data_IF_901843068868
#
_entry.id   IF_901843068868
#
_cell.length_a   1.000
_cell.length_b   1.000
_cell.length_c   1.000
_cell.angle_alpha   90.00
_cell.angle_beta   90.00
_cell.angle_gamma   90.00
#
_symmetry.space_group_name_H-M   'P 1'
#
loop_
_entity.id
_entity.type
_entity.pdbx_description
1 polymer ?
#
# COMPACT_ATOMS: atom_id res chain seq x y z
N UNK A 1 -3.54 9.95 14.08
CA UNK A 1 -2.44 9.95 14.38
C UNK A 1 -1.79 9.30 12.82
N UNK A 2 -1.04 9.74 12.17
CA UNK A 2 -0.85 9.56 11.05
C UNK A 2 0.52 8.27 11.09
N UNK A 3 0.04 7.11 10.58
CA UNK A 3 1.75 6.06 11.11
C UNK A 3 2.71 6.33 9.46
N UNK A 4 3.81 6.01 9.98
CA UNK A 4 4.34 6.18 9.07
C UNK A 4 5.52 5.31 8.94
N UNK A 5 5.86 4.18 8.11
CA UNK A 5 6.24 3.31 7.33
C UNK A 5 7.76 2.82 8.31
N UNK A 6 8.35 4.00 8.42
CA UNK A 6 9.37 3.96 8.96
C UNK A 6 9.61 3.72 10.60
N UNK A 7 8.88 3.92 11.31
CA UNK A 7 8.58 3.42 12.41
C UNK A 7 8.17 2.00 12.72
N UNK A 8 7.52 1.24 11.57
CA UNK A 8 7.02 -0.11 11.45
C UNK A 8 7.98 -1.24 11.29
N UNK A 9 7.70 -1.88 12.22
CA UNK A 9 8.94 -3.36 12.26
C UNK A 9 8.52 -4.41 11.86
N UNK A 10 7.48 -4.57 12.12
CA UNK A 10 6.36 -5.82 12.04
C UNK A 10 4.96 -5.12 11.90
N UNK A 11 4.20 -5.94 10.55
CA UNK A 11 2.65 -5.41 10.63
C UNK A 11 2.08 -6.96 9.71
N UNK A 12 0.95 -6.96 10.96
CA UNK A 12 0.19 -8.59 10.01
C UNK A 12 -1.03 -8.30 10.60
N UNK A 13 -1.76 -8.37 9.18
CA UNK A 13 -3.55 -8.10 9.18
C UNK A 13 -4.04 -9.58 7.99
N UNK A 14 -5.08 -9.82 8.74
CA UNK A 14 -6.17 -10.51 7.62
C UNK A 14 -6.90 -9.12 6.79
N UNK A 15 -6.79 -9.92 5.56
CA UNK A 15 -7.17 -8.22 4.66
C UNK A 15 -7.87 -9.35 3.72
N UNK A 16 -9.30 -8.68 3.35
CA UNK A 16 -10.06 -8.39 2.53
C UNK A 16 -10.11 -7.80 1.18
N UNK A 17 -9.41 -7.88 -0.04
CA UNK A 17 -9.11 -7.48 -1.23
C UNK A 17 -9.92 -7.34 -2.05
N UNK A 18 -10.53 -6.20 -3.02
CA UNK A 18 -11.43 -6.01 -3.76
C UNK A 18 -10.98 -5.21 -4.81
N UNK A 19 -10.11 -5.96 -6.20
CA UNK A 19 -9.83 -5.13 -7.05
C UNK A 19 -11.06 -5.09 -8.08
N UNK A 20 -10.87 -3.67 -8.61
CA UNK A 20 -11.85 -3.56 -9.68
C UNK A 20 -10.75 -3.04 -10.93
N UNK A 21 -11.72 -3.33 -12.13
CA UNK A 21 -10.77 -2.93 -13.49
C UNK A 21 -12.26 -2.83 -14.32
N UNK A 22 -11.69 -2.54 -15.47
CA UNK A 22 -12.47 -2.01 -16.91
C UNK A 22 -13.91 -2.87 -16.65
N UNK A 23 -13.38 -4.55 -16.73
CA UNK A 23 -14.05 -5.77 -17.62
C UNK A 23 -14.81 -6.59 -16.27
N UNK A 24 -14.62 -6.01 -15.02
CA UNK A 24 -15.17 -7.22 -13.73
C UNK A 24 -14.30 -6.43 -12.51
N UNK A 25 -14.93 -7.12 -11.48
CA UNK A 25 -14.29 -6.99 -9.94
C UNK A 25 -13.90 -8.70 -9.47
N UNK A 26 -13.27 -8.61 -8.44
CA UNK A 26 -12.46 -9.31 -8.27
C UNK A 26 -12.45 -9.24 -6.90
N UNK A 27 -12.93 -10.62 -5.68
CA UNK A 27 -12.99 -10.37 -4.57
C UNK A 27 -11.98 -11.73 -4.07
N UNK A 28 -10.57 -11.44 -2.83
CA UNK A 28 -9.95 -12.46 -2.40
C UNK A 28 -9.57 -12.01 -0.91
N UNK A 29 -9.85 -13.29 -0.04
CA UNK A 29 -9.14 -12.94 1.10
C UNK A 29 -7.10 -13.01 1.50
N UNK A 30 -6.47 -12.43 2.02
CA UNK A 30 -5.42 -12.72 2.41
C UNK A 30 -4.57 -12.34 3.62
N UNK A 31 -4.09 -13.25 3.90
CA UNK A 31 -2.92 -12.85 5.16
C UNK A 31 -1.78 -12.29 4.80
N UNK A 32 -1.60 -10.73 5.16
CA UNK A 32 -0.33 -10.10 5.12
C UNK A 32 0.61 -10.07 6.35
N UNK A 33 1.53 -10.16 6.06
CA UNK A 33 2.60 -10.20 6.89
C UNK A 33 3.70 -9.11 6.46
N UNK A 34 4.33 -8.01 7.17
CA UNK A 34 5.21 -7.64 6.85
C UNK A 34 6.58 -7.43 7.47
N UNK A 35 7.40 -7.63 7.59
CA UNK A 35 8.91 -6.88 8.58
C UNK A 35 9.97 -5.77 8.03
N UNK A 36 10.35 -5.29 8.71
CA UNK A 36 11.38 -4.25 8.10
C UNK A 36 12.28 -4.96 7.06
N UNK A 37 13.01 -4.24 6.20
CA UNK A 37 14.08 -4.46 5.00
C UNK A 37 13.16 -5.38 3.94
N UNK A 38 11.80 -4.99 3.91
CA UNK A 38 10.88 -5.35 2.30
C UNK A 38 10.41 -6.62 2.42
N UNK A 39 10.39 -7.61 3.56
CA UNK A 39 9.96 -8.40 3.57
C UNK A 39 8.54 -8.96 3.94
N UNK A 40 7.93 -9.49 2.75
CA UNK A 40 6.49 -9.64 2.58
C UNK A 40 6.12 -10.88 3.11
N UNK A 41 4.94 -11.42 3.33
CA UNK A 41 4.89 -12.87 3.58
C UNK A 41 3.01 -12.65 2.71
N UNK A 42 2.39 -12.77 1.88
CA UNK A 42 1.22 -12.96 1.88
C UNK A 42 0.57 -13.70 1.42
N UNK A 43 -0.23 -14.58 1.92
CA UNK A 43 -1.41 -15.99 1.42
C UNK A 43 -1.93 -15.07 0.97
N UNK A 44 -2.73 -15.39 -0.17
CA UNK A 44 -3.88 -15.72 -0.60
C UNK A 44 -4.60 -16.91 -0.92
N UNK A 45 -6.21 -16.42 -0.24
CA UNK A 45 -6.94 -17.31 -0.02
C UNK A 45 -8.44 -16.98 -1.02
N UNK A 46 -9.18 -17.72 -1.80
CA UNK A 46 -9.79 -18.10 -2.38
C UNK A 46 -11.26 -18.57 -1.54
N UNK A 47 -12.55 -18.72 -1.93
CA UNK A 47 -14.04 -19.44 -1.55
C UNK A 47 -13.66 -20.59 -0.54
N UNK A 48 -14.07 -20.59 0.48
CA UNK A 48 -14.20 -21.81 1.55
C UNK A 48 -12.54 -22.05 2.01
N UNK A 49 -11.56 -21.30 2.03
CA UNK A 49 -10.39 -21.06 2.65
C UNK A 49 -9.42 -21.36 1.63
N UNK A 50 -9.68 -21.95 0.47
CA UNK A 50 -8.95 -22.39 -0.46
C UNK A 50 -7.46 -22.17 -0.54
N UNK A 51 -6.40 -22.33 -0.16
CA UNK A 51 -4.75 -21.25 -0.85
C UNK A 51 -4.83 -21.17 -2.05
N UNK A 52 -4.66 -20.09 -2.48
CA UNK A 52 -4.57 -19.96 -3.81
C UNK A 52 -2.99 -19.48 -4.37
N UNK A 53 -2.72 -18.66 -3.54
CA UNK A 53 -0.97 -18.79 -4.07
C UNK A 53 -0.66 -18.17 -2.61
N UNK A 54 0.99 -17.82 -2.83
CA UNK A 54 1.52 -17.48 -1.24
C UNK A 54 2.69 -16.21 -2.31
N UNK A 55 2.68 -15.17 -2.13
CA UNK A 55 3.88 -14.29 -2.78
C UNK A 55 4.71 -14.06 -1.06
N UNK A 56 6.11 -14.20 -1.38
CA UNK A 56 7.33 -13.86 -0.92
C UNK A 56 8.08 -12.81 -0.97
N UNK A 57 8.21 -11.78 -0.19
CA UNK A 57 9.59 -11.04 -1.00
C UNK A 57 10.75 -11.10 -0.09
N UNK A 58 12.20 -11.01 -0.29
CA UNK A 58 13.16 -10.69 0.11
C UNK A 58 14.27 -9.97 -0.51
N UNK A 59 14.50 -8.82 -0.47
CA UNK A 59 15.14 -7.32 -0.56
C UNK A 59 14.27 -7.32 -1.64
N UNK A 60 14.99 -7.05 -3.04
CA UNK A 60 15.05 -6.75 -3.98
C UNK A 60 14.48 -7.95 -5.02
N UNK A 61 14.08 -9.02 -4.25
CA UNK A 61 13.16 -10.72 -5.03
C UNK A 61 12.03 -10.64 -4.69
N UNK A 62 11.40 -11.48 -5.53
CA UNK A 62 9.75 -11.83 -4.99
C UNK A 62 9.81 -13.71 -5.54
N UNK A 63 9.02 -14.39 -5.02
CA UNK A 63 8.36 -15.42 -5.67
C UNK A 63 7.09 -15.56 -5.61
N UNK A 64 6.26 -15.90 -6.39
CA UNK A 64 5.02 -16.00 -6.36
C UNK A 64 4.82 -17.49 -6.57
N UNK A 65 4.51 -18.26 -5.72
CA UNK A 65 3.70 -19.79 -5.43
C UNK A 65 2.65 -19.98 -5.53
N UNK A 66 1.91 -20.70 -6.82
CA UNK A 66 0.47 -21.17 -7.44
C UNK A 66 0.49 -22.31 -6.55
N UNK A 67 -0.04 -22.30 -5.57
CA UNK A 67 -0.94 -23.45 -5.32
C UNK A 67 -1.70 -24.42 -5.61
N UNK A 68 -2.48 -23.68 -6.83
CA UNK A 68 -2.89 -24.69 -7.30
C UNK A 68 -2.53 -25.40 -8.33
N UNK A 69 -1.57 -24.92 -9.39
CA UNK A 69 -1.17 -25.49 -9.84
C UNK A 69 0.14 -26.01 -9.92
N UNK A 70 0.41 -25.74 -8.94
CA UNK A 70 1.86 -26.05 -8.47
C UNK A 70 3.14 -25.49 -8.86
N UNK A 71 3.08 -24.40 -9.58
CA UNK A 71 3.94 -23.54 -9.85
C UNK A 71 4.27 -22.61 -9.60
N UNK A 72 5.37 -22.27 -9.63
CA UNK A 72 6.39 -20.79 -9.10
C UNK A 72 6.57 -19.82 -10.06
N UNK A 73 6.90 -18.66 -9.91
CA UNK A 73 7.20 -17.52 -10.69
C UNK A 73 8.33 -16.95 -9.52
N UNK A 74 9.64 -16.32 -10.13
CA UNK A 74 10.41 -15.74 -9.57
C UNK A 74 11.28 -14.41 -10.40
N UNK A 75 11.47 -12.93 -9.80
CA UNK A 75 12.01 -11.98 -10.41
C UNK A 75 12.32 -11.27 -9.24
N UNK A 76 12.66 -10.18 -10.16
CA UNK A 76 13.00 -8.40 -8.80
C UNK A 76 11.66 -7.65 -9.46
N UNK A 77 11.54 -6.85 -7.62
CA UNK A 77 10.71 -6.04 -7.33
C UNK A 77 10.72 -4.57 -8.19
N UNK A 78 11.69 -4.67 -9.07
CA UNK A 78 11.70 -3.46 -10.19
C UNK A 78 11.26 -3.81 -11.44
N UNK A 79 11.07 -5.07 -11.27
CA UNK A 79 10.77 -5.79 -13.06
C UNK A 79 9.17 -6.06 -13.15
N UNK A 80 8.72 -5.57 -14.45
CA UNK A 80 7.24 -6.04 -14.77
C UNK A 80 7.27 -7.31 -14.56
N UNK A 81 5.90 -7.77 -13.93
CA UNK A 81 5.22 -8.88 -13.45
C UNK A 81 4.58 -9.44 -14.78
N UNK A 82 5.31 -10.37 -15.61
CA UNK A 82 4.52 -11.12 -16.66
C UNK A 82 3.87 -12.13 -15.89
N UNK A 83 2.89 -12.60 -15.88
CA UNK A 83 1.73 -13.45 -15.63
C UNK A 83 1.38 -14.38 -16.82
N UNK A 84 1.67 -15.22 -17.16
CA UNK A 84 1.57 -15.69 -18.86
C UNK A 84 1.22 -14.88 -20.07
N UNK A 85 0.39 -15.26 -20.97
CA UNK A 85 0.90 -13.98 -21.83
C UNK A 85 0.40 -12.58 -21.67
N UNK A 86 -0.34 -12.29 -19.88
CA UNK A 86 -0.70 -10.75 -20.02
C UNK A 86 0.48 -10.60 -19.25
N UNK A 87 1.45 -9.39 -20.19
CA UNK A 87 2.43 -8.33 -19.61
C UNK A 87 0.70 -7.21 -18.45
N UNK A 88 0.66 -7.83 -17.38
CA UNK A 88 0.42 -6.69 -16.03
C UNK A 88 0.85 -5.67 -16.17
N UNK A 89 0.71 -4.66 -17.63
CA UNK A 89 1.20 -3.41 -17.05
C UNK A 89 0.84 -2.47 -15.54
N UNK A 90 1.11 -3.61 -14.50
CA UNK A 90 1.04 -2.72 -13.21
C UNK A 90 2.14 -1.97 -12.99
N UNK A 91 2.06 -1.28 -11.90
CA UNK A 91 3.01 -0.31 -11.30
C UNK A 91 3.97 -1.48 -10.38
N UNK A 92 5.06 -1.39 -10.53
CA UNK A 92 6.11 -2.58 -9.73
C UNK A 92 5.46 -2.93 -8.72
N UNK A 93 6.04 -4.41 -8.63
CA UNK A 93 5.20 -5.48 -7.08
C UNK A 93 5.72 -4.93 -5.90
N UNK A 94 6.59 -3.77 -5.79
CA UNK A 94 7.30 -3.27 -4.79
C UNK A 94 6.35 -1.85 -4.68
N UNK A 95 6.06 -1.42 -5.48
CA UNK A 95 4.85 -0.67 -5.12
C UNK A 95 3.33 -1.16 -4.63
N UNK A 96 3.28 -1.94 -5.53
CA UNK A 96 1.83 -2.63 -5.51
C UNK A 96 1.75 -3.23 -4.01
N UNK A 97 2.85 -3.93 -3.43
CA UNK A 97 2.77 -4.64 -2.08
C UNK A 97 3.42 -3.15 -1.28
N UNK A 98 3.90 -2.37 -1.35
CA UNK A 98 3.93 -1.25 -0.38
C UNK A 98 2.80 -0.22 -0.08
N UNK A 99 2.09 -0.92 -1.25
CA UNK A 99 0.67 0.14 -1.17
C UNK A 99 -0.62 -0.38 -0.30
N UNK A 100 -0.16 -1.91 -0.12
CA UNK A 100 -0.92 -2.30 0.85
C UNK A 100 -1.03 -2.26 2.21
N UNK A 101 0.21 -1.36 2.43
CA UNK A 101 0.54 -1.41 4.23
C UNK A 101 -0.52 -0.05 4.43
N UNK A 102 -1.15 0.06 5.24
CA UNK A 102 -1.89 1.17 5.81
C UNK A 102 -0.90 2.15 6.80
N UNK A 103 0.25 2.72 5.82
CA UNK A 103 1.24 3.54 6.69
C UNK A 103 1.81 4.57 5.22
N UNK A 104 2.24 5.60 5.34
CA UNK A 104 2.93 6.67 4.34
C UNK A 104 4.25 5.68 4.70
N UNK A 105 4.68 5.90 3.18
CA UNK A 105 6.19 5.81 3.30
C UNK A 105 6.77 6.62 2.99
N UNK A 106 7.59 6.90 3.59
CA UNK A 106 8.67 8.32 3.62
C UNK A 106 9.68 7.58 4.54
N UNK A 107 10.38 7.33 3.46
CA UNK A 107 12.31 6.94 3.87
C UNK A 107 13.29 8.14 4.18
N UNK A 108 13.97 7.69 5.58
CA UNK A 108 14.81 8.51 6.02
C UNK A 108 16.16 9.44 5.06
N UNK A 109 16.20 8.54 3.92
CA UNK A 109 17.46 9.14 3.27
C UNK A 109 16.98 10.48 2.18
N UNK A 110 15.80 10.77 2.35
CA UNK A 110 14.86 11.43 1.42
C UNK A 110 14.97 12.99 1.76
N UNK A 111 15.33 13.72 0.91
CA UNK A 111 15.79 15.25 1.29
C UNK A 111 13.98 15.74 1.37
N UNK A 112 13.35 16.08 2.48
CA UNK A 112 11.85 16.46 1.77
C UNK A 112 11.40 17.90 2.55
N UNK A 113 10.79 18.57 2.14
CA UNK A 113 10.14 19.74 2.66
C UNK A 113 8.61 19.25 3.25
N UNK A 114 7.98 20.15 4.09
CA UNK A 114 6.91 19.70 4.47
C UNK A 114 6.17 21.29 4.61
N UNK A 115 5.19 21.46 3.60
CA UNK A 115 4.15 22.59 3.52
C UNK A 115 3.04 22.45 3.70
N UNK A 116 2.32 23.46 5.18
CA UNK A 116 1.16 23.60 5.49
C UNK A 116 0.62 24.12 4.11
N UNK A 117 -0.51 23.53 3.14
CA UNK A 117 -1.78 24.06 2.10
C UNK A 117 -2.76 24.10 2.61
N UNK A 118 -3.27 25.75 2.86
CA UNK A 118 -4.25 26.20 3.37
C UNK A 118 -5.41 27.17 2.48
N UNK A 119 -6.20 26.71 1.89
CA UNK A 119 -7.37 26.93 1.26
C UNK A 119 -8.18 27.25 2.45
N UNK A 120 -9.36 28.24 1.68
CA UNK A 120 -10.80 28.17 2.26
C UNK A 120 -11.21 27.37 2.43
N UNK A 121 -11.46 26.18 2.07
CA UNK A 121 -11.88 24.91 1.74
C UNK A 121 -11.57 23.67 1.88
N UNK A 122 -9.97 23.51 1.63
CA UNK A 122 -9.29 22.63 2.33
C UNK A 122 -7.69 22.57 3.15
N UNK A 123 -7.76 22.12 3.81
CA UNK A 123 -6.42 22.02 5.15
C UNK A 123 -5.56 20.50 4.16
N UNK A 124 -4.18 20.80 3.80
CA UNK A 124 -3.90 19.64 3.10
C UNK A 124 -2.42 20.16 3.81
N UNK A 125 -1.44 19.02 3.81
CA UNK A 125 0.19 19.01 3.93
C UNK A 125 0.37 18.41 2.67
N UNK A 126 1.41 19.23 2.39
CA UNK A 126 2.24 18.96 0.90
C UNK A 126 3.85 18.63 1.33
N UNK A 127 4.06 17.33 0.96
CA UNK A 127 5.02 16.78 1.44
C UNK A 127 5.94 16.45 -0.33
N UNK A 128 6.95 17.07 -0.31
CA UNK A 128 7.81 17.12 -1.68
C UNK A 128 9.18 16.27 -1.28
N UNK A 129 9.40 15.71 -2.30
CA UNK A 129 10.96 14.85 -2.14
C UNK A 129 11.21 14.31 -3.55
N UNK A 130 12.41 13.79 -3.39
CA UNK A 130 13.40 14.00 -5.17
C UNK A 130 13.65 12.29 -4.74
N UNK A 131 13.47 11.91 -5.84
CA UNK A 131 14.55 10.31 -6.12
C UNK A 131 14.50 9.98 -7.22
N UNK A 132 16.16 9.97 -7.24
CA UNK A 132 16.52 10.00 -8.82
C UNK A 132 16.54 10.47 -9.57
N UNK A 133 16.61 11.91 -9.14
CA UNK A 133 16.04 12.78 -10.02
C UNK A 133 14.65 13.27 -10.46
N UNK A 134 13.84 12.14 -10.05
CA UNK A 134 12.35 12.40 -10.24
C UNK A 134 11.66 13.05 -9.03
N UNK A 135 10.88 14.13 -9.37
CA UNK A 135 10.21 15.00 -8.12
C UNK A 135 9.02 14.68 -7.95
N UNK A 136 8.59 13.90 -6.41
CA UNK A 136 7.63 13.54 -5.84
C UNK A 136 6.42 14.84 -5.31
N UNK A 137 5.36 15.09 -5.31
CA UNK A 137 4.33 15.16 -4.33
C UNK A 137 3.56 14.34 -3.70
N UNK A 138 3.80 14.27 -2.17
CA UNK A 138 2.15 13.92 -1.46
C UNK A 138 1.77 14.82 -0.66
N UNK A 139 0.48 14.74 -1.10
CA UNK A 139 -0.77 15.82 -0.35
C UNK A 139 -1.35 14.90 0.42
N UNK A 140 -1.06 15.17 1.79
CA UNK A 140 -2.43 14.58 2.58
C UNK A 140 -3.53 15.74 2.96
N UNK A 141 -4.54 15.49 2.23
CA UNK A 141 -5.82 15.80 2.54
C UNK A 141 -6.28 15.37 4.11
N UNK A 142 -6.58 16.14 4.81
CA UNK A 142 -7.11 15.95 6.46
C UNK A 142 -8.40 16.61 6.32
N UNK A 143 -9.38 15.19 5.92
CA UNK A 143 -10.54 15.46 6.02
C UNK A 143 -11.66 15.70 7.55
N UNK A 144 -12.31 16.39 7.25
CA UNK A 144 -13.25 16.42 8.38
C UNK A 144 -14.81 15.14 8.80
N UNK A 145 -14.79 14.16 7.60
CA UNK A 145 -15.46 13.37 7.94
C UNK A 145 -14.69 12.47 9.25
N UNK A 146 -15.65 11.93 10.28
CA UNK A 146 -14.62 11.20 11.54
C UNK A 146 -14.53 9.53 10.96
N UNK A 147 -14.87 9.27 9.90
CA UNK A 147 -14.50 7.72 9.24
C UNK A 147 -13.78 8.12 8.27
N UNK A 148 -13.47 9.47 7.38
CA UNK A 148 -12.35 9.13 6.70
C UNK A 148 -10.83 10.27 7.73
N UNK A 149 -10.21 10.12 7.77
CA UNK A 149 -9.08 11.09 8.68
C UNK A 149 -8.02 11.50 7.73
N UNK A 150 -7.59 11.14 6.44
CA UNK A 150 -6.95 11.93 5.32
C UNK A 150 -6.86 10.94 4.22
N UNK A 151 -6.67 11.78 3.22
CA UNK A 151 -6.58 11.09 1.69
C UNK A 151 -4.94 11.30 1.03
N UNK A 152 -4.04 10.42 0.54
CA UNK A 152 -3.09 10.85 -0.16
C UNK A 152 -2.84 10.50 -1.34
N UNK A 153 -2.80 11.63 -1.69
CA UNK A 153 -2.57 11.92 -3.42
C UNK A 153 -0.78 11.84 -3.88
N UNK A 154 -0.61 11.42 -4.70
CA UNK A 154 0.67 11.11 -5.49
C UNK A 154 0.84 11.58 -6.74
N UNK A 155 1.82 11.90 -7.02
CA UNK A 155 2.60 13.00 -8.55
C UNK A 155 3.97 12.63 -8.44
N UNK A 156 4.48 12.48 -9.78
CA UNK A 156 5.51 12.55 -10.23
C UNK A 156 5.09 13.69 -11.15
N UNK A 157 6.46 14.83 -11.42
CA UNK A 157 6.20 15.85 -11.91
C UNK A 157 5.07 16.53 -12.54
N UNK A 158 3.88 16.70 -11.49
CA UNK A 158 2.54 16.77 -11.50
C UNK A 158 1.62 15.40 -12.37
N UNK A 159 2.25 14.49 -12.99
CA UNK A 159 1.39 13.38 -13.41
C UNK A 159 1.29 12.66 -12.05
N UNK A 160 -0.21 12.72 -11.81
CA UNK A 160 -0.94 12.13 -11.04
C UNK A 160 -0.64 10.17 -11.27
N UNK A 161 -0.40 9.91 -9.95
CA UNK A 161 0.36 8.31 -9.90
C UNK A 161 -0.90 7.43 -9.38
N UNK A 162 -1.79 7.95 -7.92
CA UNK A 162 -2.49 7.22 -7.33
C UNK A 162 -3.26 8.28 -5.94
N UNK A 163 -4.29 7.95 -5.75
CA UNK A 163 -4.83 8.21 -4.58
C UNK A 163 -5.01 7.10 -3.48
N UNK A 164 -4.48 7.40 -2.62
CA UNK A 164 -5.70 6.26 -1.13
C UNK A 164 -6.36 6.94 -0.35
N UNK A 165 -7.07 6.54 -0.18
CA UNK A 165 -8.15 6.84 0.93
C UNK A 165 -8.11 5.89 2.13
N UNK A 166 -7.93 6.65 3.58
CA UNK A 166 -7.91 6.03 5.13
C UNK A 166 -9.45 5.96 5.61
N UNK A 167 -10.09 4.80 5.88
CA UNK A 167 -11.17 5.02 6.72
C UNK A 167 -10.75 4.30 7.78
N UNK A 168 -10.68 5.06 9.18
CA UNK A 168 -10.64 4.57 10.69
C UNK A 168 -11.90 4.65 11.39
N UNK A 169 -12.14 3.47 11.98
CA UNK A 169 -12.78 3.37 12.99
C UNK A 169 -13.20 4.40 14.13
N UNK A 170 -12.04 4.62 15.09
CA UNK A 170 -12.17 5.89 15.77
C UNK A 170 -10.84 6.73 15.52
N UNK A 171 -10.95 7.93 15.47
CA UNK A 171 -10.23 8.97 15.33
C UNK A 171 -8.22 8.32 16.25
N UNK A 172 -8.45 7.99 17.31
CA UNK A 172 -7.47 7.59 17.99
C UNK A 172 -6.90 6.46 17.33
N UNK A 173 -7.51 5.65 16.42
CA UNK A 173 -6.88 4.49 15.73
C UNK A 173 -5.45 4.58 15.10
N UNK A 174 -4.33 3.56 15.23
CA UNK A 174 -3.66 3.75 14.54
C UNK A 174 -3.25 3.36 13.06
N UNK A 175 -4.06 2.47 13.23
CA UNK A 175 -4.76 2.25 11.86
C UNK A 175 -5.79 2.19 11.02
N UNK A 176 -5.80 2.06 9.74
CA UNK A 176 -7.38 2.23 9.13
C UNK A 176 -7.58 0.97 9.44
N UNK A 177 -9.08 0.65 9.57
CA UNK A 177 -9.72 -0.41 9.42
C UNK A 177 -10.02 -0.37 7.56
N UNK A 178 -10.15 0.40 6.79
CA UNK A 178 -10.33 0.20 5.37
C UNK A 178 -9.08 1.17 4.80
N UNK A 179 -8.78 0.92 3.24
CA UNK A 179 -8.04 1.63 2.75
C UNK A 179 -8.49 1.51 1.32
N UNK A 180 -8.81 2.55 0.58
CA UNK A 180 -9.19 2.34 -1.00
C UNK A 180 -7.84 2.99 -2.04
N UNK A 181 -7.55 2.27 -3.06
CA UNK A 181 -6.26 3.01 -3.78
C UNK A 181 -6.94 2.98 -5.30
N UNK A 182 -6.96 4.61 -5.90
CA UNK A 182 -7.42 4.57 -7.17
C UNK A 182 -5.99 4.87 -8.04
N UNK A 183 -6.10 4.84 -9.39
CA UNK A 183 -5.30 5.04 -10.08
C UNK A 183 -6.38 5.09 -11.52
N UNK A 184 -6.45 5.68 -12.35
CA UNK A 184 -7.16 6.03 -13.58
C UNK A 184 -8.32 5.13 -13.38
N UNK A 185 -8.96 3.83 -14.34
CA UNK A 185 -10.15 2.98 -14.22
C UNK A 185 -9.89 2.26 -13.22
N UNK A 186 -8.60 1.91 -12.36
CA UNK A 186 -8.64 1.03 -11.46
C UNK A 186 -8.48 1.15 -10.34
N UNK A 187 -9.60 0.47 -9.44
CA UNK A 187 -9.48 0.53 -7.75
C UNK A 187 -9.36 -1.03 -7.34
N UNK A 188 -8.38 -0.19 -6.29
CA UNK A 188 -8.50 -1.66 -5.00
C UNK A 188 -8.98 -0.77 -3.23
N UNK A 189 -9.62 -1.94 -3.55
CA UNK A 189 -10.12 -1.45 -2.01
C UNK A 189 -9.65 -2.63 -0.86
N UNK A 190 -9.13 -2.32 -0.05
CA UNK A 190 -8.66 -3.24 1.39
C UNK A 190 -9.48 -3.07 2.55
N UNK A 191 -10.25 -3.91 3.18
CA UNK A 191 -10.65 -4.38 4.51
C UNK A 191 -9.66 -4.75 5.62
N UNK A 192 -9.03 -4.29 6.55
CA UNK A 192 -8.08 -4.85 7.56
C UNK A 192 -9.01 -5.18 8.39
N UNK A 193 -8.41 -6.33 9.03
CA UNK A 193 -9.01 -7.32 10.20
C UNK A 193 -7.54 -7.56 11.13
N UNK A 194 -7.74 -8.48 12.20
CA UNK A 194 -6.79 -8.94 13.65
C UNK A 194 -5.67 -8.02 12.80
N UNK A 195 -5.37 -6.57 13.33
CA UNK A 195 -4.05 -6.15 12.65
C UNK A 195 -3.42 -6.40 14.05
N UNK A 196 -2.25 -6.61 14.20
CA UNK A 196 -0.81 -7.15 14.64
C UNK A 196 0.00 -6.16 14.72
N UNK A 197 0.87 -5.64 15.34
CA UNK A 197 2.06 -4.66 14.65
C UNK A 197 3.13 -4.26 15.86
N UNK A 198 4.14 -3.93 15.34
CA UNK A 198 5.47 -3.44 16.71
C UNK A 198 5.82 -2.65 15.82
N UNK A 199 5.99 -1.28 16.38
CA UNK A 199 6.77 0.24 16.09
C UNK A 199 8.47 -0.26 16.62
N UNK A 200 8.96 0.68 16.01
CA UNK A 200 9.95 0.84 17.22
C UNK A 200 10.21 1.79 17.83
N UNK A 201 10.45 1.15 18.97
CA UNK A 201 11.13 2.44 20.44
C UNK A 201 11.74 3.59 19.99
N UNK A 202 11.64 4.80 19.59
CA UNK A 202 12.62 5.88 19.78
C UNK A 202 12.37 5.93 21.25
N UNK A 203 14.13 5.97 21.44
CA UNK A 203 14.66 6.07 22.81
C UNK A 203 14.63 7.71 22.95
N UNK A 204 14.06 8.76 23.59
CA UNK A 204 13.73 10.23 23.86
C UNK A 204 15.27 10.26 24.69
#
# INVERSE_FOLDING_TARGET
>A
MISIKYNLIKFQADIDLQLTIPNGSYKVKAELQYERENRWLIHISGPFGLKLARIETFGKRYIVDMLITGSSISGYLDEPIAIGAMVLELPRLDMFVNLMLPVIDITDNQQFSISPHSSIYDSSLVINYEVEDDQYEIRLNLSYNPLIVYSEERSVNYNFLYRREFEYKLAQSQFPIKMSISHQDISLRITYSNIHYQNRILKG
#
